data_IF_228186727137
#
_entry.id   IF_228186727137
#
_cell.length_a   1.000
_cell.length_b   1.000
_cell.length_c   1.000
_cell.angle_alpha   90.00
_cell.angle_beta   90.00
_cell.angle_gamma   90.00
#
_symmetry.space_group_name_H-M   'P 1'
#
loop_
_entity.id
_entity.type
_entity.pdbx_description
1 polymer ?
#
# COMPACT_ATOMS: atom_id res chain seq x y z
N UNK A 1 -27.15 8.25 7.85
CA UNK A 1 -26.83 7.58 6.81
C UNK A 1 -25.01 7.29 6.89
N UNK A 2 -24.95 6.27 6.65
CA UNK A 2 -23.02 5.94 7.37
C UNK A 2 -22.47 5.35 5.91
N UNK A 3 -21.55 5.76 5.93
CA UNK A 3 -20.61 5.51 4.18
C UNK A 3 -18.89 5.29 4.26
N UNK A 4 -18.94 4.55 3.59
CA UNK A 4 -17.50 3.96 3.27
C UNK A 4 -17.01 5.03 2.56
N UNK A 5 -16.03 5.97 2.14
CA UNK A 5 -15.50 6.61 0.85
C UNK A 5 -13.70 5.84 1.34
N UNK A 6 -13.39 5.62 -0.14
CA UNK A 6 -11.99 5.00 -0.32
C UNK A 6 -11.54 6.08 -1.44
N UNK A 7 -10.51 7.29 -1.12
CA UNK A 7 -10.14 8.15 -1.68
C UNK A 7 -8.46 7.67 -2.50
N UNK A 8 -8.56 7.61 -3.65
CA UNK A 8 -6.89 6.34 -4.36
C UNK A 8 -6.32 7.62 -4.73
N UNK A 9 -5.16 8.21 -4.11
CA UNK A 9 -3.85 8.94 -4.30
C UNK A 9 -3.99 10.31 -4.63
N UNK A 10 -4.57 10.82 -3.22
CA UNK A 10 -5.29 12.15 -2.83
C UNK A 10 -3.92 13.00 -2.66
N UNK A 11 -4.52 14.24 -2.25
CA UNK A 11 -4.22 15.26 -2.59
C UNK A 11 -4.08 16.20 -1.53
N UNK A 12 -4.13 17.56 -1.05
CA UNK A 12 -4.16 18.20 -0.10
C UNK A 12 -6.00 18.29 0.23
N UNK A 13 -6.61 18.61 -1.03
CA UNK A 13 -7.81 18.16 -0.93
C UNK A 13 -9.07 17.66 -0.22
N UNK A 14 -8.54 16.07 -0.25
CA UNK A 14 -9.06 15.11 0.17
C UNK A 14 -9.02 15.26 1.96
N UNK A 15 -7.78 15.87 2.62
CA UNK A 15 -8.25 16.53 3.66
C UNK A 15 -8.75 17.51 4.15
N UNK A 16 -9.64 18.09 3.32
CA UNK A 16 -10.39 19.68 3.38
C UNK A 16 -11.61 19.28 4.28
N UNK A 17 -12.20 18.42 4.86
CA UNK A 17 -13.49 18.72 5.74
C UNK A 17 -14.53 18.47 4.96
N UNK A 18 -14.81 17.76 3.94
CA UNK A 18 -15.85 17.25 2.96
C UNK A 18 -16.94 16.45 3.97
N UNK A 19 -16.62 15.91 4.69
CA UNK A 19 -17.25 15.03 5.73
C UNK A 19 -17.73 15.19 7.01
N UNK A 20 -18.34 15.32 7.65
CA UNK A 20 -18.93 15.52 8.85
C UNK A 20 -19.77 14.31 9.30
N UNK A 21 -19.04 13.48 9.94
CA UNK A 21 -20.51 12.58 10.86
C UNK A 21 -19.66 11.51 11.13
N UNK A 22 -20.67 9.98 11.40
CA UNK A 22 -19.99 8.84 11.51
C UNK A 22 -19.74 7.84 10.64
N UNK A 23 -19.23 8.76 9.67
CA UNK A 23 -18.57 7.70 8.38
C UNK A 23 -17.38 7.38 8.40
N UNK A 24 -16.91 6.60 7.55
CA UNK A 24 -14.92 5.67 7.89
C UNK A 24 -14.73 6.52 6.14
N UNK A 25 -13.87 7.14 6.35
CA UNK A 25 -12.52 7.59 4.95
C UNK A 25 -11.33 7.17 5.46
N UNK A 26 -11.04 6.38 3.99
CA UNK A 26 -9.45 6.44 3.98
C UNK A 26 -9.15 6.94 2.72
N UNK A 27 -8.05 7.69 2.81
CA UNK A 27 -7.12 7.82 2.10
C UNK A 27 -5.74 7.22 1.81
N UNK A 28 -5.49 6.91 0.55
CA UNK A 28 -4.19 6.23 -0.15
C UNK A 28 -3.00 7.41 -0.40
N UNK A 29 -1.96 7.73 -0.09
CA UNK A 29 -1.13 8.45 -0.68
C UNK A 29 0.50 7.87 -0.93
N UNK A 30 1.39 9.01 -1.25
CA UNK A 30 2.17 8.63 -1.38
C UNK A 30 3.38 9.89 -0.37
N UNK A 31 2.56 10.56 -0.14
CA UNK A 31 2.91 11.96 0.58
C UNK A 31 2.09 11.96 2.05
N UNK A 32 3.36 12.05 2.53
CA UNK A 32 2.37 11.92 4.30
C UNK A 32 1.89 13.45 4.97
N UNK A 33 2.62 14.33 3.78
CA UNK A 33 2.37 15.88 4.63
C UNK A 33 0.44 16.18 3.95
N UNK A 34 -0.05 15.57 3.07
CA UNK A 34 -1.46 15.84 3.06
C UNK A 34 -1.83 15.42 3.99
N UNK A 35 -1.94 14.54 4.84
CA UNK A 35 -2.24 14.14 6.28
C UNK A 35 -1.90 15.13 7.63
N UNK A 36 -2.62 16.43 7.51
CA UNK A 36 -2.17 17.40 8.68
C UNK A 36 -2.60 16.63 9.70
N UNK A 37 -1.89 17.06 10.75
CA UNK A 37 -2.14 16.65 12.12
C UNK A 37 -3.37 16.54 12.82
N UNK A 38 -4.16 16.69 12.32
CA UNK A 38 -5.76 16.45 12.56
C UNK A 38 -6.45 15.69 12.31
N UNK A 39 -5.67 14.83 11.36
CA UNK A 39 -6.24 13.68 11.02
C UNK A 39 -5.93 11.85 12.54
N UNK A 40 -6.39 11.30 12.59
CA UNK A 40 -7.09 10.64 13.73
C UNK A 40 -6.35 9.25 13.81
N UNK A 41 -5.58 9.47 12.60
CA UNK A 41 -4.92 7.55 12.50
C UNK A 41 -3.81 7.61 10.39
N UNK A 42 -3.06 7.72 10.99
CA UNK A 42 -2.02 7.48 9.70
C UNK A 42 -1.51 5.71 9.94
N UNK A 43 -1.62 5.42 9.02
CA UNK A 43 -1.12 4.02 8.90
C UNK A 43 0.03 4.15 7.71
N UNK A 44 1.61 3.72 7.81
CA UNK A 44 2.48 3.92 6.80
C UNK A 44 2.82 2.24 6.45
N UNK A 45 2.35 1.94 5.03
CA UNK A 45 2.56 0.92 4.48
C UNK A 45 4.02 0.29 4.59
N UNK A 46 4.17 -0.69 4.97
CA UNK A 46 5.87 -0.95 5.29
C UNK A 46 6.04 -1.50 3.47
N UNK A 47 7.45 -1.64 3.23
CA UNK A 47 7.55 -2.88 2.39
C UNK A 47 7.44 -4.02 2.43
N UNK A 48 7.31 -4.92 1.81
CA UNK A 48 7.18 -6.32 1.65
C UNK A 48 8.77 -6.87 2.16
N UNK A 49 8.65 -7.83 3.45
CA UNK A 49 9.43 -8.43 3.87
C UNK A 49 9.98 -9.41 2.94
N UNK A 50 11.16 -10.01 2.92
CA UNK A 50 11.58 -11.38 1.79
C UNK A 50 11.01 -12.03 1.51
N UNK A 51 10.29 -13.06 2.66
CA UNK A 51 9.49 -14.25 2.42
C UNK A 51 8.29 -13.34 1.72
N UNK A 52 7.59 -12.76 2.17
CA UNK A 52 6.58 -11.93 1.45
C UNK A 52 6.99 -11.31 0.16
N UNK A 53 7.94 -11.21 -0.48
CA UNK A 53 8.59 -10.39 -1.87
C UNK A 53 8.33 -12.11 -2.43
N UNK A 54 9.27 -13.04 -2.00
CA UNK A 54 9.10 -14.11 -2.84
C UNK A 54 8.22 -15.03 -2.54
N UNK A 55 6.79 -14.94 -2.36
CA UNK A 55 5.71 -15.01 -2.44
C UNK A 55 5.01 -14.45 -3.82
N UNK A 56 5.03 -13.32 -3.65
CA UNK A 56 4.09 -12.03 -4.76
C UNK A 56 4.53 -12.65 -5.99
N UNK A 57 6.28 -12.57 -6.29
CA UNK A 57 7.21 -12.91 -7.37
C UNK A 57 7.00 -14.29 -7.74
N UNK A 58 6.81 -15.00 -6.85
CA UNK A 58 6.56 -16.57 -7.37
C UNK A 58 5.09 -16.92 -7.81
N UNK A 59 4.11 -16.35 -7.55
CA UNK A 59 2.76 -16.29 -7.74
C UNK A 59 2.70 -15.79 -8.93
N UNK A 60 3.53 -14.35 -9.23
CA UNK A 60 3.21 -13.71 -10.66
C UNK A 60 4.17 -14.69 -12.26
N UNK A 61 5.34 -14.43 -11.80
CA UNK A 61 6.34 -15.22 -12.45
C UNK A 61 6.23 -16.67 -12.82
N UNK A 62 5.31 -17.30 -11.70
CA UNK A 62 5.63 -18.88 -11.96
C UNK A 62 4.14 -19.41 -11.62
N UNK A 63 3.32 -18.78 -11.43
CA UNK A 63 1.85 -18.96 -11.20
C UNK A 63 1.73 -20.14 -10.22
N UNK A 64 2.66 -19.79 -9.34
CA UNK A 64 2.49 -20.78 -7.79
C UNK A 64 3.23 -20.40 -6.85
N UNK A 65 3.10 -20.56 -5.26
CA UNK A 65 3.61 -19.29 -4.28
C UNK A 65 5.12 -19.99 -4.06
N UNK A 66 5.80 -21.70 -4.50
CA UNK A 66 6.77 -21.78 -4.01
C UNK A 66 7.87 -21.01 -4.79
N UNK A 67 8.78 -20.12 -4.66
CA UNK A 67 10.00 -19.74 -5.05
C UNK A 67 10.92 -21.20 -5.67
N UNK A 68 11.70 -20.70 -6.52
CA UNK A 68 12.39 -21.44 -7.66
C UNK A 68 14.06 -20.60 -6.40
N UNK A 69 15.08 -21.46 -7.21
CA UNK A 69 16.24 -20.85 -5.99
C UNK A 69 16.96 -19.47 -6.71
N UNK A 70 16.51 -19.47 -8.01
CA UNK A 70 17.18 -18.32 -8.63
C UNK A 70 16.02 -16.66 -8.24
N UNK A 71 15.20 -16.97 -7.92
CA UNK A 71 13.88 -16.21 -7.40
C UNK A 71 14.58 -15.02 -6.54
N UNK A 72 15.18 -15.37 -5.37
CA UNK A 72 16.39 -14.60 -4.40
C UNK A 72 17.04 -13.63 -4.76
N UNK A 73 17.64 -13.72 -6.30
CA UNK A 73 18.80 -12.48 -6.66
C UNK A 73 17.49 -11.31 -7.22
N UNK A 74 16.26 -11.67 -8.03
CA UNK A 74 15.31 -10.59 -8.46
C UNK A 74 15.08 -9.89 -7.15
N UNK A 75 14.18 -11.01 -6.46
CA UNK A 75 13.85 -10.07 -4.68
C UNK A 75 14.64 -9.10 -4.46
N UNK A 76 15.63 -9.88 -4.43
CA UNK A 76 16.95 -8.52 -3.20
C UNK A 76 17.44 -7.42 -3.95
N UNK A 77 16.80 -7.42 -6.09
CA UNK A 77 16.68 -6.07 -6.66
C UNK A 77 15.64 -5.14 -6.17
N UNK A 78 14.35 -5.84 -6.15
CA UNK A 78 13.31 -5.32 -6.19
C UNK A 78 13.16 -4.94 -5.00
N UNK A 79 13.80 -4.91 -3.61
CA UNK A 79 14.00 -3.97 -2.35
C UNK A 79 12.53 -4.08 -1.78
N UNK A 80 11.84 -5.45 -2.07
CA UNK A 80 10.12 -5.13 -1.32
C UNK A 80 9.48 -4.32 -2.12
N UNK A 81 9.63 -3.76 -3.10
CA UNK A 81 8.50 -2.96 -3.65
C UNK A 81 7.33 -4.14 -4.56
N UNK A 82 6.42 -4.09 -4.04
CA UNK A 82 5.51 -4.54 -4.76
C UNK A 82 5.16 -4.69 -6.28
N UNK A 83 5.25 -3.64 -6.59
CA UNK A 83 5.32 -3.12 -8.18
C UNK A 83 6.34 -3.44 -9.15
N UNK A 84 7.92 -3.61 -8.78
CA UNK A 84 8.92 -4.35 -8.88
C UNK A 84 8.98 -5.78 -9.04
N UNK A 85 8.05 -6.85 -8.32
CA UNK A 85 8.39 -7.89 -8.22
C UNK A 85 7.09 -8.85 -8.97
N UNK A 86 6.03 -8.14 -9.67
CA UNK A 86 4.97 -8.35 -10.95
C UNK A 86 5.89 -8.35 -11.91
#
# INVERSE_FOLDING_TARGET
MKVLVVLDDGDESASSGWFRGQSIIIVTSRDESIFNARQKVIYKVPELDPTQSLELFSQHAFEQPKPKSESKKVVSIAGGIPLCLL
#
